data_IF_818006961318
#
_entry.id   IF_818006961318
#
_cell.length_a   1.000
_cell.length_b   1.000
_cell.length_c   1.000
_cell.angle_alpha   90.00
_cell.angle_beta   90.00
_cell.angle_gamma   90.00
#
_symmetry.space_group_name_H-M   'P 1'
#
loop_
_entity.id
_entity.type
_entity.pdbx_description
1 polymer ?
#
# COMPACT_ATOMS: atom_id res chain seq x y z
N UNK A 1 -0.33 21.04 -4.91
CA UNK A 1 1.04 21.43 -5.33
C UNK A 1 1.29 23.11 -5.27
N UNK A 2 2.38 23.45 -4.75
CA UNK A 2 2.46 24.76 -4.52
C UNK A 2 2.14 25.92 -5.66
N UNK A 3 1.10 26.58 -5.57
CA UNK A 3 0.86 27.82 -6.78
C UNK A 3 2.49 28.31 -7.45
N UNK A 4 2.38 28.07 -8.68
CA UNK A 4 2.89 29.08 -9.70
C UNK A 4 2.08 30.19 -9.73
N UNK A 5 1.44 30.50 -9.82
CA UNK A 5 0.63 31.99 -10.00
C UNK A 5 -0.12 32.02 -8.90
N UNK A 6 -0.41 33.62 -8.86
CA UNK A 6 -0.97 34.51 -7.92
C UNK A 6 -1.11 35.95 -8.62
N UNK A 7 -2.79 36.62 -7.91
CA UNK A 7 -2.97 37.71 -8.46
C UNK A 7 -2.57 38.78 -7.24
N UNK A 8 -2.07 40.00 -7.76
CA UNK A 8 -2.30 41.13 -7.18
C UNK A 8 -3.02 42.12 -7.76
N UNK A 9 -3.86 42.75 -6.30
CA UNK A 9 -4.88 43.73 -6.62
C UNK A 9 -4.51 44.67 -7.76
N UNK A 10 -3.19 45.24 -8.08
CA UNK A 10 -2.68 46.31 -8.48
C UNK A 10 -2.12 45.93 -9.57
N UNK A 11 -1.48 44.62 -9.48
CA UNK A 11 -0.23 44.44 -10.74
C UNK A 11 -0.78 43.14 -11.75
N UNK A 12 -2.27 42.31 -11.34
CA UNK A 12 -2.23 41.18 -11.81
C UNK A 12 -1.86 40.12 -11.87
N UNK A 13 -1.58 39.01 -12.70
CA UNK A 13 -1.01 37.78 -12.43
C UNK A 13 0.09 37.52 -12.33
N UNK A 14 1.06 36.76 -11.18
CA UNK A 14 2.41 37.23 -11.08
C UNK A 14 2.75 35.83 -10.87
N UNK A 15 4.19 35.88 -11.44
CA UNK A 15 4.48 34.40 -11.76
C UNK A 15 5.74 34.08 -10.43
N UNK A 16 5.73 33.14 -9.54
CA UNK A 16 6.48 32.50 -8.07
C UNK A 16 7.92 32.04 -8.70
N UNK A 17 7.87 31.69 -10.00
CA UNK A 17 8.92 30.77 -10.66
C UNK A 17 10.02 32.30 -11.08
N UNK A 18 9.91 33.37 -11.23
CA UNK A 18 10.55 34.31 -11.68
C UNK A 18 10.99 35.54 -10.82
N UNK A 19 12.31 35.32 -10.38
CA UNK A 19 13.08 36.42 -9.52
C UNK A 19 12.17 37.59 -9.15
N UNK A 20 11.78 38.48 -10.20
CA UNK A 20 11.31 39.44 -10.27
C UNK A 20 9.65 39.14 -10.81
N UNK A 21 8.58 38.38 -10.22
CA UNK A 21 7.28 37.68 -10.46
C UNK A 21 6.71 37.97 -11.37
N UNK A 22 7.57 38.23 -12.83
CA UNK A 22 7.33 38.43 -14.23
C UNK A 22 6.93 39.64 -14.21
N UNK A 23 6.93 40.43 -13.87
CA UNK A 23 6.47 41.95 -13.91
C UNK A 23 8.26 43.41 -14.06
N UNK A 24 7.75 43.96 -14.42
CA UNK A 24 8.87 45.46 -13.85
C UNK A 24 8.97 45.52 -12.83
N UNK A 25 9.72 45.97 -11.76
CA UNK A 25 9.68 46.19 -10.16
C UNK A 25 9.13 45.08 -9.27
N UNK A 26 9.13 44.01 -10.01
CA UNK A 26 8.43 43.02 -9.41
C UNK A 26 9.38 42.33 -7.82
N UNK A 27 10.81 42.39 -8.05
CA UNK A 27 11.50 41.89 -6.78
C UNK A 27 10.84 42.66 -5.59
N UNK A 28 10.92 43.93 -5.99
CA UNK A 28 10.98 44.89 -4.63
C UNK A 28 9.28 44.68 -3.97
N UNK A 29 8.44 44.23 -5.13
CA UNK A 29 7.10 43.84 -4.77
C UNK A 29 6.81 42.73 -4.12
N UNK A 30 8.05 41.88 -4.23
CA UNK A 30 7.76 40.11 -3.61
C UNK A 30 8.49 40.79 -2.45
N UNK A 31 9.93 41.17 -1.98
CA UNK A 31 10.24 41.29 -0.53
C UNK A 31 9.47 42.12 0.22
N UNK A 32 8.70 42.93 -0.51
CA UNK A 32 7.47 43.92 0.83
C UNK A 32 6.47 42.79 1.10
N UNK A 33 5.95 41.73 -0.25
CA UNK A 33 4.97 41.39 0.15
C UNK A 33 5.41 39.73 1.25
N UNK A 34 6.64 39.78 1.43
CA UNK A 34 7.29 38.57 2.09
C UNK A 34 7.41 39.05 3.39
N UNK A 35 7.36 40.68 3.76
CA UNK A 35 7.79 41.41 5.13
C UNK A 35 6.58 42.00 5.58
N UNK A 36 5.18 41.79 4.89
CA UNK A 36 3.59 42.37 5.35
C UNK A 36 3.27 40.99 6.46
N UNK A 37 4.41 40.19 7.30
CA UNK A 37 3.64 38.90 8.12
C UNK A 37 2.80 39.92 9.04
N UNK A 38 2.43 40.49 9.47
CA UNK A 38 2.10 41.22 10.70
C UNK A 38 0.62 42.08 10.18
N UNK A 39 0.34 41.96 8.46
CA UNK A 39 -0.86 42.08 8.01
C UNK A 39 -1.72 41.34 8.27
N UNK A 40 -3.12 41.34 8.43
CA UNK A 40 -4.04 40.11 8.01
C UNK A 40 -3.76 39.66 6.46
N UNK A 41 -3.96 38.56 6.34
CA UNK A 41 -3.74 38.22 4.87
C UNK A 41 -4.62 38.52 3.86
N UNK A 42 -6.16 38.64 4.31
CA UNK A 42 -7.16 39.47 3.62
C UNK A 42 -6.74 41.12 2.86
N UNK A 43 -5.78 42.26 3.58
CA UNK A 43 -5.20 43.25 3.17
C UNK A 43 -3.95 43.29 2.42
N UNK A 44 -3.26 41.79 2.21
CA UNK A 44 -2.63 41.73 1.70
C UNK A 44 -2.21 41.92 -0.21
N UNK A 45 -3.60 42.03 -0.63
CA UNK A 45 -3.79 42.18 -2.04
C UNK A 45 -3.58 41.03 -2.63
N UNK A 46 -2.87 39.60 -2.27
CA UNK A 46 -2.26 38.32 -3.04
C UNK A 46 -3.85 37.50 -3.12
N UNK A 47 -4.05 37.28 -3.68
CA UNK A 47 -5.60 36.06 -3.84
C UNK A 47 -4.63 35.47 -5.08
N UNK A 48 -5.40 33.77 -4.83
CA UNK A 48 -5.24 32.49 -5.68
C UNK A 48 -5.06 32.65 -7.36
N UNK A 49 -4.49 33.08 -8.12
CA UNK A 49 -4.77 32.57 -9.72
C UNK A 49 -4.52 31.49 -10.07
N UNK A 50 -4.84 30.10 -9.93
CA UNK A 50 -5.04 28.84 -10.15
C UNK A 50 -6.15 28.45 -9.80
N UNK A 51 -6.33 27.44 -9.25
CA UNK A 51 -7.67 26.63 -9.02
C UNK A 51 -8.43 27.34 -8.41
N UNK A 52 -8.29 28.62 -7.37
CA UNK A 52 -10.18 28.89 -6.58
C UNK A 52 -10.40 29.82 -7.37
N UNK A 53 -9.29 30.52 -8.58
CA UNK A 53 -9.95 31.27 -9.45
C UNK A 53 -10.38 30.91 -10.68
N UNK A 54 -10.04 29.72 -10.89
CA UNK A 54 -10.67 28.69 -11.94
C UNK A 54 -11.91 28.36 -11.83
N UNK A 55 -12.46 28.43 -10.48
CA UNK A 55 -13.46 27.90 -9.59
C UNK A 55 -14.16 28.65 -9.49
N UNK A 56 -13.89 30.44 -9.78
CA UNK A 56 -14.63 31.56 -9.28
C UNK A 56 -14.34 32.30 -7.86
N UNK A 57 -13.65 31.79 -7.43
CA UNK A 57 -13.51 31.84 -5.74
C UNK A 57 -12.23 32.78 -5.93
N UNK A 58 -12.15 34.36 -4.97
CA UNK A 58 -11.21 35.34 -4.80
C UNK A 58 -10.39 34.78 -3.33
N UNK A 59 -9.65 33.34 -3.43
CA UNK A 59 -9.16 33.53 -1.62
C UNK A 59 -7.89 33.98 -1.52
N UNK A 60 -7.58 34.72 -0.27
CA UNK A 60 -6.81 35.77 -0.17
C UNK A 60 -5.89 34.14 0.38
N UNK A 61 -4.23 34.64 -0.13
CA UNK A 61 -3.29 33.99 -0.16
C UNK A 61 -1.99 35.27 0.75
N UNK A 62 -0.70 34.27 1.12
CA UNK A 62 0.40 34.83 1.98
C UNK A 62 1.63 34.31 1.13
N UNK A 63 2.42 35.02 1.06
CA UNK A 63 3.96 34.49 0.21
C UNK A 63 4.66 34.11 1.80
N UNK A 64 5.62 33.11 1.58
CA UNK A 64 6.94 32.98 2.19
C UNK A 64 7.78 32.03 1.29
N UNK A 65 9.74 32.09 2.24
CA UNK A 65 9.87 31.41 1.86
C UNK A 65 10.42 30.29 2.16
N UNK A 66 10.39 28.99 1.80
CA UNK A 66 10.27 27.56 2.05
C UNK A 66 11.50 26.82 1.00
N UNK A 67 12.59 26.23 2.18
CA UNK A 67 13.71 25.59 1.43
C UNK A 67 14.11 26.39 0.44
N UNK A 68 14.46 27.98 0.43
CA UNK A 68 15.07 28.92 -1.19
C UNK A 68 13.75 29.16 -1.76
N UNK A 69 12.87 28.87 -1.99
CA UNK A 69 11.70 28.88 -2.97
C UNK A 69 10.60 29.71 -2.57
N UNK A 70 10.15 30.82 -3.31
CA UNK A 70 8.60 31.33 -2.72
C UNK A 70 7.67 30.28 -3.05
N UNK A 71 6.94 30.09 -1.86
CA UNK A 71 5.46 29.91 -1.48
C UNK A 71 4.60 30.68 -1.45
N UNK A 72 3.76 30.43 -1.82
CA UNK A 72 2.09 30.92 -1.45
C UNK A 72 0.94 29.94 -0.87
N UNK A 73 0.47 30.11 -0.11
CA UNK A 73 -0.42 29.31 0.85
C UNK A 73 -1.76 30.47 1.29
N UNK A 74 -3.20 29.52 1.37
CA UNK A 74 -4.02 29.83 1.60
C UNK A 74 -4.17 30.12 3.34
N UNK A 75 -5.14 31.13 3.89
CA UNK A 75 -5.42 31.34 5.10
C UNK A 75 -5.94 30.28 5.60
N UNK A 76 -7.48 29.79 4.69
CA UNK A 76 -8.04 29.14 5.19
C UNK A 76 -8.27 27.14 4.55
N UNK A 77 -7.74 26.84 5.33
CA UNK A 77 -8.01 25.22 5.13
C UNK A 77 -8.93 24.34 3.67
N UNK A 78 -10.07 25.02 4.01
CA UNK A 78 -11.28 25.07 2.97
C UNK A 78 -10.94 25.67 1.53
N UNK A 79 -9.58 26.64 1.43
CA UNK A 79 -9.38 27.05 0.08
C UNK A 79 -8.07 26.04 -0.39
N UNK A 80 -7.29 25.92 0.71
CA UNK A 80 -5.95 24.84 0.60
C UNK A 80 -6.93 23.55 -0.09
N UNK A 81 -7.61 23.13 0.07
CA UNK A 81 -8.95 22.10 -0.23
C UNK A 81 -9.07 21.98 -1.13
N UNK A 82 -9.57 22.91 -1.88
CA UNK A 82 -9.90 23.30 -3.59
C UNK A 82 -8.41 22.98 -4.20
N UNK A 83 -7.26 22.73 -4.02
CA UNK A 83 -6.19 22.82 -4.78
C UNK A 83 -5.91 21.53 -4.91
N UNK A 84 -6.16 20.52 -3.97
CA UNK A 84 -6.32 18.99 -4.22
C UNK A 84 -7.11 18.24 -5.43
N UNK A 85 -7.56 18.97 -5.84
CA UNK A 85 -8.54 18.59 -6.44
C UNK A 85 -9.81 18.36 -5.74
N UNK A 86 -11.07 19.38 -6.33
CA UNK A 86 -12.72 18.63 -5.34
C UNK A 86 -12.69 17.42 -5.34
N UNK A 87 -12.57 16.93 -3.90
CA UNK A 87 -13.38 15.37 -3.71
C UNK A 87 -12.41 14.54 -3.80
N UNK A 88 -12.97 13.20 -2.75
CA UNK A 88 -11.88 11.76 -2.62
C UNK A 88 -11.99 11.40 -4.08
N UNK A 89 -11.08 10.84 -4.21
CA UNK A 89 -10.92 10.84 -5.93
C UNK A 89 -11.50 9.40 -6.32
N UNK A 90 -12.10 9.05 -7.36
CA UNK A 90 -13.29 8.05 -7.90
C UNK A 90 -12.72 7.23 -7.20
N UNK A 91 -11.41 6.83 -7.05
CA UNK A 91 -10.13 5.72 -6.92
C UNK A 91 -10.66 5.11 -5.69
N UNK A 92 -10.56 6.71 -4.94
CA UNK A 92 -10.66 6.15 -3.26
C UNK A 92 -11.81 5.80 -2.91
N UNK A 93 -12.98 6.54 -3.49
CA UNK A 93 -14.54 6.44 -3.43
C UNK A 93 -14.33 4.61 -3.89
N UNK A 94 -14.12 4.15 -4.90
CA UNK A 94 -14.05 3.08 -5.61
C UNK A 94 -13.71 1.79 -4.25
N UNK A 95 -12.36 2.28 -3.83
CA UNK A 95 -11.80 0.82 -3.00
C UNK A 95 -13.04 1.38 -1.51
N UNK A 96 -13.25 2.33 -1.20
CA UNK A 96 -14.39 2.21 -0.09
C UNK A 96 -15.54 1.55 -0.44
N UNK A 97 -15.96 1.49 -1.54
CA UNK A 97 -17.43 0.72 -1.83
C UNK A 97 -16.87 -0.07 -1.78
N UNK A 98 -16.28 -0.97 -2.39
CA UNK A 98 -15.54 -2.50 -2.47
C UNK A 98 -15.15 -2.91 -1.20
N UNK A 99 -14.41 -2.00 -0.34
CA UNK A 99 -14.53 -3.09 0.88
C UNK A 99 -15.77 -3.32 1.41
N UNK A 100 -16.59 -1.84 1.45
CA UNK A 100 -18.52 -2.29 2.74
C UNK A 100 -18.82 -3.60 1.48
N UNK A 101 -18.65 -3.90 0.45
CA UNK A 101 -19.60 -4.50 -0.17
C UNK A 101 -19.00 -5.86 -0.20
N UNK A 102 -17.51 -6.12 0.07
CA UNK A 102 -16.80 -7.39 0.08
C UNK A 102 -17.01 -7.93 1.44
N UNK A 103 -17.12 -7.19 2.59
CA UNK A 103 -17.71 -6.93 4.24
C UNK A 103 -19.06 -7.75 4.45
N UNK A 104 -20.14 -6.91 3.10
CA UNK A 104 -21.39 -7.33 3.64
C UNK A 104 -21.76 -8.53 2.50
N UNK A 105 -20.78 -9.29 1.85
CA UNK A 105 -21.00 -10.04 0.83
C UNK A 105 -20.30 -11.53 2.16
N UNK A 106 -19.32 -11.21 3.55
CA UNK A 106 -18.76 -11.99 4.34
C UNK A 106 -19.79 -12.07 5.38
N UNK A 107 -21.22 -11.85 5.42
CA UNK A 107 -21.95 -11.53 6.16
C UNK A 107 -21.66 -10.14 7.50
N UNK A 108 -21.11 -9.47 7.02
CA UNK A 108 -20.33 -8.54 8.17
C UNK A 108 -20.81 -7.13 7.94
N UNK A 109 -21.34 -6.32 8.79
CA UNK A 109 -21.90 -4.96 8.94
C UNK A 109 -20.66 -4.01 8.41
N UNK A 110 -20.82 -2.90 7.74
CA UNK A 110 -19.89 -2.18 7.16
C UNK A 110 -20.79 -0.72 7.13
N UNK A 111 -19.96 0.05 7.49
CA UNK A 111 -20.65 1.59 7.11
C UNK A 111 -19.19 2.08 6.76
N UNK A 112 -19.44 3.22 5.86
CA UNK A 112 -18.47 4.66 5.34
C UNK A 112 -18.85 5.39 5.92
N UNK A 113 -17.52 6.28 6.73
CA UNK A 113 -17.39 7.57 7.12
C UNK A 113 -18.71 7.46 8.35
N UNK A 114 -18.45 7.07 9.81
CA UNK A 114 -19.33 8.16 10.81
C UNK A 114 -17.92 8.68 11.46
N UNK A 115 -18.09 9.88 12.12
CA UNK A 115 -16.98 10.51 13.09
C UNK A 115 -17.27 9.54 13.96
N UNK A 116 -16.38 9.64 14.69
CA UNK A 116 -16.74 9.08 16.42
C UNK A 116 -17.13 10.48 16.91
N UNK A 117 -17.71 10.37 18.31
CA UNK A 117 -17.76 11.67 18.74
C UNK A 117 -17.19 12.44 19.19
N UNK A 118 -15.86 12.46 18.92
CA UNK A 118 -14.67 13.09 18.96
C UNK A 118 -13.91 13.88 18.22
N UNK A 119 -14.60 13.55 16.85
CA UNK A 119 -13.85 13.52 15.46
C UNK A 119 -12.77 13.16 14.74
N UNK A 120 -12.40 12.91 16.04
CA UNK A 120 -10.92 12.36 16.23
C UNK A 120 -10.78 11.09 15.42
N UNK A 121 -10.96 9.56 15.45
CA UNK A 121 -10.93 8.73 14.61
C UNK A 121 -11.97 8.86 13.63
N UNK A 122 -11.52 8.33 11.97
CA UNK A 122 -12.56 8.35 11.06
C UNK A 122 -11.71 7.66 9.50
N UNK A 123 -11.92 5.91 10.17
CA UNK A 123 -12.26 5.02 9.01
C UNK A 123 -12.09 5.72 7.94
N UNK A 124 -11.65 5.24 6.53
CA UNK A 124 -12.72 5.04 5.35
C UNK A 124 -13.88 4.77 5.63
N UNK A 125 -13.79 3.38 6.03
CA UNK A 125 -14.97 1.93 6.14
C UNK A 125 -14.42 1.60 7.84
N UNK A 126 -15.99 1.46 8.17
CA UNK A 126 -15.41 0.94 9.19
C UNK A 126 -16.35 -0.31 9.48
N UNK A 127 -15.98 -1.58 9.67
CA UNK A 127 -16.30 -2.86 9.58
C UNK A 127 -16.43 -3.84 11.16
N UNK A 128 -17.67 -3.74 11.38
CA UNK A 128 -18.00 -4.92 12.47
C UNK A 128 -17.79 -6.41 12.14
N UNK A 129 -16.81 -6.92 12.51
CA UNK A 129 -16.56 -8.39 12.59
C UNK A 129 -17.12 -9.40 13.26
N UNK A 130 -16.82 -10.80 13.31
CA UNK A 130 -17.20 -11.44 14.24
C UNK A 130 -16.55 -11.17 15.40
N UNK A 131 -16.97 -11.77 16.44
CA UNK A 131 -16.25 -11.50 18.02
C UNK A 131 -16.13 -10.37 18.64
N UNK A 132 -17.00 -9.50 18.20
CA UNK A 132 -16.49 -7.81 18.46
C UNK A 132 -15.91 -7.33 17.71
N UNK A 133 -14.68 -7.85 16.61
CA UNK A 133 -13.54 -6.96 15.69
C UNK A 133 -14.25 -5.85 15.56
N UNK A 134 -13.74 -4.83 15.08
CA UNK A 134 -13.57 -3.58 14.99
C UNK A 134 -12.24 -3.76 13.61
N UNK A 135 -12.67 -3.71 12.28
CA UNK A 135 -11.63 -3.70 11.58
C UNK A 135 -12.21 -2.26 10.64
N UNK A 136 -10.98 -1.72 10.47
CA UNK A 136 -10.73 -0.30 10.19
C UNK A 136 -9.97 -0.23 8.29
N UNK A 137 -10.35 0.06 7.42
CA UNK A 137 -10.35 0.16 6.32
C UNK A 137 -9.92 1.52 6.02
N UNK A 138 -8.48 1.67 5.04
CA UNK A 138 -8.15 2.82 4.56
C UNK A 138 -7.14 2.91 3.39
N UNK A 139 -7.63 3.52 2.67
CA UNK A 139 -7.14 3.93 1.10
C UNK A 139 -6.61 4.99 0.97
N UNK A 140 -5.15 5.16 1.11
CA UNK A 140 -4.40 5.80 0.57
C UNK A 140 -3.24 5.94 -0.42
N UNK A 141 -3.67 6.68 -1.67
CA UNK A 141 -3.58 6.84 -2.65
C UNK A 141 -2.67 8.03 -3.08
N UNK A 142 -2.34 9.19 -2.17
CA UNK A 142 -1.86 10.09 -2.35
C UNK A 142 -1.04 10.64 -1.27
N UNK A 143 -0.06 11.33 -1.56
CA UNK A 143 1.51 11.32 -0.82
C UNK A 143 0.98 12.24 0.62
N UNK A 144 0.99 11.29 2.11
CA UNK A 144 1.26 11.93 3.21
C UNK A 144 2.57 11.86 4.03
N UNK A 145 2.62 12.33 5.25
CA UNK A 145 3.40 12.20 5.72
C UNK A 145 3.40 10.71 6.62
N UNK A 146 4.54 9.82 6.86
CA UNK A 146 4.18 8.65 7.82
C UNK A 146 3.84 9.12 9.23
N UNK A 147 4.54 9.92 9.97
CA UNK A 147 4.52 10.14 10.98
C UNK A 147 2.36 11.07 11.48
N UNK A 148 1.82 11.13 10.39
CA UNK A 148 0.62 11.28 10.69
C UNK A 148 -0.44 9.75 10.12
N UNK A 149 0.26 9.35 9.51
CA UNK A 149 -0.15 7.67 9.25
C UNK A 149 0.15 7.07 10.52
N UNK A 150 1.31 7.00 11.03
CA UNK A 150 1.28 6.45 12.44
C UNK A 150 0.73 6.53 13.38
N UNK A 151 0.22 8.25 13.48
CA UNK A 151 -0.82 8.51 14.79
C UNK A 151 -1.98 8.62 14.30
N UNK A 152 -2.29 8.24 13.23
CA UNK A 152 -3.88 7.94 13.16
C UNK A 152 -4.00 6.26 13.30
N UNK A 153 -3.01 5.34 12.96
CA UNK A 153 -2.99 4.22 13.60
C UNK A 153 -3.04 3.90 14.63
N UNK A 154 -1.92 4.84 15.34
CA UNK A 154 -2.46 4.41 17.13
C UNK A 154 -3.51 5.17 17.87
N UNK A 155 -4.20 6.06 16.78
CA UNK A 155 -5.11 6.49 17.43
C UNK A 155 -6.45 5.48 17.27
N UNK A 156 -6.37 4.76 16.46
CA UNK A 156 -7.36 3.87 15.96
C UNK A 156 -7.23 2.38 16.62
N UNK A 157 -5.71 2.23 17.48
CA UNK A 157 -5.52 0.93 17.76
C UNK A 157 -6.07 1.12 19.39
N UNK A 158 -5.74 1.96 19.50
CA UNK A 158 -6.55 2.98 21.37
C UNK A 158 -7.99 2.97 21.50
N UNK A 159 -8.50 3.14 20.12
CA UNK A 159 -9.74 2.40 20.38
C UNK A 159 -10.53 1.27 19.94
N UNK A 160 -9.91 0.40 20.11
CA UNK A 160 -10.00 -1.00 19.34
C UNK A 160 -10.09 -1.47 18.21
N UNK A 161 -10.21 -0.29 17.01
CA UNK A 161 -9.58 -0.67 16.00
C UNK A 161 -8.64 -1.02 15.17
N UNK A 162 -8.57 -2.39 14.10
CA UNK A 162 -7.06 -2.56 13.84
C UNK A 162 -7.62 -1.90 12.06
N UNK A 163 -6.73 -1.45 11.69
CA UNK A 163 -6.96 -0.79 10.48
C UNK A 163 -6.14 -1.52 9.38
N UNK A 164 -6.76 -1.96 8.28
CA UNK A 164 -6.28 -2.47 7.20
C UNK A 164 -5.88 -1.42 5.81
N UNK A 165 -4.63 -0.88 6.45
CA UNK A 165 -3.99 0.28 5.67
C UNK A 165 -3.22 -0.17 3.72
N UNK A 166 -4.25 0.35 2.74
CA UNK A 166 -4.20 0.35 1.53
C UNK A 166 -3.32 1.08 1.18
N UNK A 167 -2.48 0.85 0.27
CA UNK A 167 -2.00 1.51 -0.90
C UNK A 167 -1.74 1.24 -2.02
N UNK A 168 -1.45 2.30 -3.32
CA UNK A 168 -0.63 2.01 -4.59
C UNK A 168 0.88 1.96 -4.77
N UNK A 169 1.18 2.71 -3.76
CA UNK A 169 2.61 3.54 -3.52
C UNK A 169 3.45 2.22 -2.69
N UNK A 170 4.37 2.11 -3.93
CA UNK A 170 5.74 1.26 -3.26
C UNK A 170 6.73 2.09 -2.75
N UNK A 171 6.88 3.90 -2.55
CA UNK A 171 7.34 4.58 -1.83
C UNK A 171 6.92 4.87 -0.41
N UNK A 172 5.27 4.20 0.41
CA UNK A 172 4.41 4.50 1.08
C UNK A 172 5.04 3.20 1.61
N UNK A 173 4.53 2.26 1.13
CA UNK A 173 4.94 0.85 1.85
C UNK A 173 6.30 0.63 2.16
N UNK A 174 7.02 1.43 1.45
CA UNK A 174 8.75 1.15 2.42
C UNK A 174 8.94 2.08 3.21
N UNK A 175 8.19 3.01 4.15
CA UNK A 175 8.21 3.74 4.94
C UNK A 175 7.92 2.88 6.31
N UNK A 176 7.22 1.59 6.36
CA UNK A 176 6.71 0.44 7.30
C UNK A 176 6.90 1.26 8.65
N UNK A 177 5.71 2.28 8.88
CA UNK A 177 4.97 3.04 9.63
C UNK A 177 3.59 2.11 9.87
N UNK A 178 3.24 1.36 9.41
CA UNK A 178 1.56 0.76 9.05
C UNK A 178 2.11 -0.59 8.58
N UNK A 179 1.61 -2.25 9.03
CA UNK A 179 1.54 -3.25 8.19
C UNK A 179 0.85 -2.55 6.73
N UNK A 180 0.79 -1.94 5.53
CA UNK A 180 0.43 -1.47 4.22
C UNK A 180 -0.15 -2.85 3.28
N UNK A 181 -1.39 -2.76 3.15
CA UNK A 181 -1.40 -4.00 2.17
C UNK A 181 -1.38 -2.44 1.06
N UNK A 182 -0.31 -3.74 -0.22
CA UNK A 182 -0.38 -2.85 -0.91
C UNK A 182 -0.54 -3.65 -2.45
N UNK A 183 -1.71 -3.13 -3.26
CA UNK A 183 -2.45 -3.36 -4.43
C UNK A 183 -1.17 -2.80 -5.87
N UNK A 184 -1.14 -3.17 -6.66
CA UNK A 184 -0.85 -2.13 -8.02
C UNK A 184 -1.60 -0.94 -8.25
N UNK A 185 -1.23 -0.34 -9.08
CA UNK A 185 -2.26 0.98 -9.49
C UNK A 185 -3.17 0.30 -10.74
N UNK A 186 -4.44 0.47 -9.94
CA UNK A 186 -5.76 0.00 -11.18
C UNK A 186 -6.16 1.30 -11.85
N UNK A 187 -6.61 0.61 -13.03
CA UNK A 187 -7.65 1.75 -13.37
C UNK A 187 -8.92 1.60 -12.43
N UNK A 188 -10.09 2.77 -12.82
CA UNK A 188 -10.91 3.08 -11.77
C UNK A 188 -12.34 1.34 -12.27
N UNK A 189 -11.93 1.05 -13.55
CA UNK A 189 -13.49 0.27 -14.11
C UNK A 189 -12.71 -1.22 -13.16
N UNK A 190 -11.28 -1.68 -13.32
CA UNK A 190 -10.92 -2.18 -12.23
C UNK A 190 -11.37 -2.45 -11.06
N UNK A 191 -10.94 -1.27 -10.30
CA UNK A 191 -11.51 -1.17 -9.42
C UNK A 191 -13.38 -0.98 -8.80
N UNK A 192 -14.10 -1.02 -10.00
CA UNK A 192 -15.29 -1.05 -9.56
C UNK A 192 -15.86 -2.61 -9.87
N UNK A 193 -14.93 -2.72 -10.68
CA UNK A 193 -15.46 -4.42 -11.27
C UNK A 193 -15.26 -5.85 -10.23
N UNK A 194 -17.19 -5.92 -10.13
CA UNK A 194 -16.84 -7.30 -9.05
C UNK A 194 -15.60 -8.62 -8.93
N UNK A 195 -15.69 -8.66 -10.04
CA UNK A 195 -14.92 -10.00 -10.02
C UNK A 195 -13.61 -9.60 -11.08
N UNK A 196 -13.29 -8.71 -10.98
CA UNK A 196 -11.83 -7.93 -11.33
C UNK A 196 -10.52 -8.51 -9.76
N UNK A 197 -9.46 -8.98 -10.54
CA UNK A 197 -8.40 -9.73 -9.70
C UNK A 197 -7.59 -8.20 -8.97
N UNK A 198 -7.92 -8.11 -7.49
CA UNK A 198 -6.84 -6.87 -7.27
C UNK A 198 -6.35 -7.86 -5.95
N UNK A 199 -4.95 -8.73 -6.37
CA UNK A 199 -4.72 -8.79 -5.22
C UNK A 199 -3.39 -8.11 -4.20
N UNK A 200 -3.89 -7.81 -3.15
CA UNK A 200 -2.67 -7.45 -2.23
C UNK A 200 -1.28 -7.86 -2.58
N UNK A 201 -0.36 -7.29 -3.40
CA UNK A 201 1.29 -7.51 -3.51
C UNK A 201 2.36 -7.49 -2.73
N UNK A 202 1.28 -7.01 -0.96
CA UNK A 202 2.39 -6.65 -0.05
C UNK A 202 1.65 -6.50 0.90
N UNK A 203 1.83 -6.58 2.27
CA UNK A 203 1.40 -6.82 3.69
C UNK A 203 0.84 -7.97 3.88
N UNK A 204 0.75 -8.95 3.76
CA UNK A 204 0.30 -10.43 3.96
C UNK A 204 1.86 -11.00 4.00
N UNK A 205 1.77 -11.76 4.82
CA UNK A 205 2.97 -13.25 5.01
C UNK A 205 2.20 -14.55 5.74
N UNK A 206 2.98 -15.38 5.29
CA UNK A 206 2.78 -16.81 6.09
C UNK A 206 3.76 -17.04 6.98
N UNK A 207 3.74 -17.24 8.34
CA UNK A 207 4.36 -17.84 9.37
C UNK A 207 4.78 -19.28 9.28
N UNK A 208 5.56 -19.73 8.94
CA UNK A 208 6.26 -21.12 9.09
C UNK A 208 7.39 -21.00 10.45
N UNK A 209 7.04 -22.60 10.78
CA UNK A 209 7.67 -22.68 12.09
C UNK A 209 8.60 -23.60 11.33
N UNK A 210 10.08 -23.62 11.70
CA UNK A 210 11.08 -24.65 11.36
C UNK A 210 11.34 -25.17 12.38
N UNK A 211 11.48 -26.36 12.50
CA UNK A 211 11.98 -27.26 13.64
C UNK A 211 13.72 -26.85 13.89
N UNK A 212 14.09 -27.10 14.54
CA UNK A 212 15.59 -26.35 14.71
C UNK A 212 16.44 -28.26 15.02
N UNK A 213 16.67 -28.82 13.89
CA UNK A 213 17.10 -29.88 13.90
C UNK A 213 18.52 -30.39 12.79
N UNK A 214 18.68 -31.68 12.65
CA UNK A 214 19.68 -31.79 11.70
C UNK A 214 19.74 -31.38 10.07
N UNK A 215 17.89 -31.32 9.83
CA UNK A 215 17.49 -30.72 8.39
C UNK A 215 17.43 -29.02 8.58
N UNK A 216 17.51 -28.27 9.45
CA UNK A 216 17.47 -27.10 9.54
C UNK A 216 18.68 -26.47 8.86
N UNK A 217 18.82 -25.61 7.60
CA UNK A 217 19.40 -25.21 6.96
C UNK A 217 20.61 -24.03 7.57
N UNK A 218 21.60 -24.42 8.01
CA UNK A 218 22.64 -23.64 8.91
C UNK A 218 22.57 -23.79 10.43
N UNK A 219 23.22 -22.93 11.10
CA UNK A 219 23.16 -22.53 12.76
C UNK A 219 22.44 -22.60 12.90
N UNK A 220 21.79 -22.73 14.20
CA UNK A 220 20.80 -22.28 15.29
C UNK A 220 20.22 -21.00 15.49
N UNK A 221 19.55 -20.06 15.31
CA UNK A 221 19.11 -18.83 15.24
C UNK A 221 19.53 -18.40 16.88
N UNK A 222 19.01 -19.32 17.79
CA UNK A 222 19.22 -18.83 18.82
C UNK A 222 20.72 -19.39 19.49
N UNK A 223 21.43 -20.16 19.58
CA UNK A 223 22.70 -20.91 19.85
C UNK A 223 23.81 -20.04 19.05
N UNK A 224 23.44 -19.87 17.93
CA UNK A 224 24.30 -19.76 16.92
C UNK A 224 24.98 -20.65 16.40
N UNK A 225 25.56 -21.59 17.04
CA UNK A 225 26.02 -23.22 16.98
C UNK A 225 25.07 -24.28 16.90
N UNK A 226 25.24 -25.13 16.17
CA UNK A 226 24.77 -26.66 16.69
C UNK A 226 23.34 -26.28 16.40
N UNK A 227 22.76 -27.56 16.87
CA UNK A 227 20.78 -27.77 16.96
C UNK A 227 20.42 -27.16 19.05
N UNK A 228 19.03 -26.64 18.53
CA UNK A 228 18.41 -26.84 19.65
C UNK A 228 16.95 -27.34 19.73
N UNK A 229 16.54 -28.14 18.85
CA UNK A 229 15.40 -29.06 19.09
C UNK A 229 13.72 -28.42 19.01
N UNK A 230 14.35 -26.80 19.52
CA UNK A 230 13.13 -25.92 19.28
C UNK A 230 12.72 -25.58 17.57
N UNK A 231 11.34 -25.15 17.83
CA UNK A 231 11.27 -24.20 16.70
C UNK A 231 11.56 -22.80 16.89
N UNK A 232 11.57 -22.73 15.14
CA UNK A 232 12.18 -21.23 14.85
C UNK A 232 11.04 -20.35 13.80
N UNK A 233 10.60 -18.99 13.80
CA UNK A 233 10.11 -18.51 12.87
C UNK A 233 10.54 -18.44 11.77
N UNK A 234 10.59 -18.35 10.66
CA UNK A 234 10.16 -17.69 9.35
C UNK A 234 9.20 -17.04 8.68
N UNK A 235 9.15 -16.45 7.91
CA UNK A 235 8.17 -15.85 7.33
C UNK A 235 8.28 -15.44 5.65
N UNK A 236 7.37 -15.89 4.85
CA UNK A 236 7.68 -15.36 3.29
C UNK A 236 6.23 -14.58 2.79
N UNK A 237 6.61 -14.06 2.03
CA UNK A 237 5.14 -12.80 1.66
C UNK A 237 4.03 -13.89 1.12
N UNK A 238 3.20 -13.61 1.20
CA UNK A 238 1.67 -14.04 0.52
C UNK A 238 0.77 -12.97 -0.24
N UNK A 239 0.24 -13.95 -0.99
CA UNK A 239 -0.79 -12.32 -2.16
C UNK A 239 -2.57 -13.18 -1.44
N UNK A 240 -3.29 -12.30 -1.46
CA UNK A 240 -4.51 -12.61 -0.83
C UNK A 240 -5.34 -11.49 -2.11
N UNK A 241 -6.51 -12.14 -2.45
CA UNK A 241 -7.34 -11.11 -3.40
C UNK A 241 -8.28 -9.59 -2.54
N UNK A 242 -8.11 -8.63 -2.38
CA UNK A 242 -8.84 -7.92 -1.99
C UNK A 242 -10.31 -8.14 -1.22
N UNK A 243 -11.11 -8.82 -1.90
CA UNK A 243 -11.96 -8.85 -1.00
C UNK A 243 -11.97 -10.52 -0.18
N UNK A 244 -11.32 -11.25 -1.02
CA UNK A 244 -10.92 -12.52 -0.13
C UNK A 244 -10.60 -11.86 1.68
N UNK A 245 -9.75 -11.07 1.45
CA UNK A 245 -9.04 -10.36 2.44
C UNK A 245 -9.63 -10.23 3.52
N UNK A 246 -10.43 -8.63 2.80
CA UNK A 246 -11.36 -8.38 4.03
C UNK A 246 -12.65 -9.31 4.03
N UNK A 247 -13.18 -9.90 3.79
CA UNK A 247 -14.34 -11.37 4.07
C UNK A 247 -13.04 -11.76 5.52
N UNK A 248 -11.70 -12.27 5.22
CA UNK A 248 -11.03 -13.18 6.17
C UNK A 248 -10.50 -12.67 7.27
N UNK A 249 -10.33 -11.32 7.22
CA UNK A 249 -10.01 -9.87 8.11
C UNK A 249 -11.32 -9.88 9.18
N UNK A 250 -12.29 -9.15 8.56
CA UNK A 250 -13.16 -8.90 9.02
C UNK A 250 -13.83 -10.38 10.31
N UNK A 251 -13.96 -11.92 9.66
CA UNK A 251 -14.25 -12.69 10.18
C UNK A 251 -13.03 -13.61 11.24
N UNK A 252 -12.03 -12.29 11.62
CA UNK A 252 -11.28 -12.75 12.21
C UNK A 252 -10.21 -14.07 11.63
N UNK A 253 -9.92 -14.50 10.79
CA UNK A 253 -8.91 -15.32 10.14
C UNK A 253 -7.73 -15.01 9.59
N UNK A 254 -7.71 -13.49 9.82
CA UNK A 254 -6.62 -12.66 9.63
C UNK A 254 -6.60 -11.61 10.50
N UNK A 255 -5.28 -11.67 11.38
CA UNK A 255 -4.58 -10.90 12.26
C UNK A 255 -3.73 -9.84 11.79
N UNK A 256 -3.24 -8.68 12.31
CA UNK A 256 -1.89 -7.61 13.06
C UNK A 256 -1.46 -8.56 13.69
N UNK A 257 -0.03 -9.01 12.92
CA UNK A 257 0.88 -9.74 13.80
C UNK A 257 2.39 -8.80 13.77
N UNK A 258 2.70 -9.11 15.04
CA UNK A 258 3.87 -8.78 15.18
C UNK A 258 5.26 -9.94 15.51
N UNK A 259 5.50 -10.12 14.52
CA UNK A 259 6.43 -11.63 14.09
C UNK A 259 8.13 -10.95 14.34
N UNK A 260 8.71 -11.78 15.04
CA UNK A 260 10.24 -11.56 15.66
C UNK A 260 10.70 -12.85 14.87
N UNK A 261 11.53 -12.61 13.35
CA UNK A 261 12.35 -13.44 12.97
C UNK A 261 14.02 -13.42 13.03
N UNK A 262 15.00 -13.85 13.75
CA UNK A 262 16.35 -13.61 14.42
C UNK A 262 15.98 -12.18 15.21
N UNK A 263 17.06 -11.38 14.12
CA UNK A 263 17.32 -10.13 14.66
C UNK A 263 15.86 -9.03 14.39
N UNK A 264 15.21 -9.15 13.54
CA UNK A 264 14.21 -8.36 12.41
C UNK A 264 13.06 -8.83 13.53
N UNK A 265 12.38 -7.11 13.58
CA UNK A 265 10.58 -7.51 13.83
C UNK A 265 10.01 -7.16 12.48
N UNK A 266 8.61 -7.64 12.30
CA UNK A 266 7.90 -7.63 10.83
C UNK A 266 6.42 -7.29 11.54
N UNK A 267 6.15 -6.28 11.11
CA UNK A 267 4.60 -5.69 11.01
C UNK A 267 3.97 -6.30 9.99
N UNK A 268 2.89 -7.01 10.20
CA UNK A 268 1.95 -7.81 8.69
C UNK A 268 0.64 -8.33 9.11
N UNK A 269 -0.28 -8.60 7.62
CA UNK A 269 -0.77 -9.32 8.21
C UNK A 269 -0.75 -10.98 7.82
N UNK A 270 -1.46 -11.55 8.65
CA UNK A 270 -0.83 -13.17 8.64
C UNK A 270 -2.25 -13.80 8.68
N UNK A 271 -2.69 -15.42 8.48
CA UNK A 271 -3.67 -15.89 8.99
C UNK A 271 -3.60 -16.21 10.49
N UNK A 272 -4.76 -15.90 10.88
CA UNK A 272 -4.70 -16.08 12.73
C UNK A 272 -3.76 -17.26 12.81
N UNK A 273 -4.35 -18.95 12.56
CA UNK A 273 -3.62 -19.96 12.69
C UNK A 273 -2.02 -19.82 12.98
N UNK A 274 -1.60 -19.71 11.76
CA UNK A 274 0.03 -18.79 11.41
C UNK A 274 0.26 -18.08 12.76
N UNK A 275 -0.60 -17.02 13.70
CA UNK A 275 -0.20 -16.18 14.38
C UNK A 275 0.04 -16.80 15.76
N UNK A 276 -1.19 -17.78 16.06
CA UNK A 276 -1.42 -18.78 17.29
C UNK A 276 -0.32 -19.45 16.64
N UNK A 277 0.13 -20.69 16.64
CA UNK A 277 1.16 -21.25 15.89
C UNK A 277 2.40 -20.38 16.78
N UNK A 278 2.83 -19.70 16.04
CA UNK A 278 3.93 -18.60 16.51
C UNK A 278 4.06 -18.72 17.64
N UNK A 279 2.99 -17.55 18.78
CA UNK A 279 2.73 -17.33 19.64
C UNK A 279 2.90 -18.65 21.04
N UNK A 280 2.43 -19.97 20.34
CA UNK A 280 2.86 -21.30 20.97
C UNK A 280 3.71 -21.73 21.23
N UNK A 281 5.00 -21.45 19.93
CA UNK A 281 6.39 -21.84 19.80
C UNK A 281 6.87 -20.99 20.41
N UNK A 282 6.65 -19.66 21.02
CA UNK A 282 7.19 -18.13 21.61
C UNK A 282 7.36 -17.84 22.92
N UNK A 283 6.17 -18.71 23.22
CA UNK A 283 5.51 -18.37 24.57
C UNK A 283 6.26 -18.80 25.55
N UNK A 284 7.44 -19.45 25.99
CA UNK A 284 8.37 -19.89 26.57
C UNK A 284 9.54 -19.05 26.09
N UNK A 285 9.71 -17.63 25.30
CA UNK A 285 10.51 -16.73 25.35
C UNK A 285 10.35 -15.84 26.26
N UNK A 286 11.11 -15.03 27.63
CA UNK A 286 11.07 -14.11 27.89
C UNK A 286 11.62 -12.95 27.09
N UNK A 287 10.69 -11.24 27.23
CA UNK A 287 11.14 -10.66 26.29
C UNK A 287 12.76 -9.90 26.44
N UNK A 288 13.30 -9.90 25.54
CA UNK A 288 14.90 -9.50 25.33
C UNK A 288 14.45 -8.13 25.84
N UNK A 289 15.36 -7.26 26.17
CA UNK A 289 16.13 -5.93 26.51
C UNK A 289 16.57 -5.45 25.31
N UNK A 290 15.66 -4.44 25.00
CA UNK A 290 15.56 -3.97 23.19
C UNK A 290 16.64 -2.97 23.36
N UNK A 291 17.77 -3.12 22.94
CA UNK A 291 18.96 -2.99 22.36
C UNK A 291 18.70 -2.88 20.81
N UNK A 292 17.97 -1.43 20.33
CA UNK A 292 17.82 -0.50 19.02
C UNK A 292 17.01 -1.59 18.00
N UNK A 293 15.29 -1.92 17.55
CA UNK A 293 14.49 -2.49 16.92
C UNK A 293 15.06 -2.11 15.84
N UNK A 294 15.90 -2.57 14.80
CA UNK A 294 15.86 -2.77 13.65
C UNK A 294 15.21 -2.91 13.13
N UNK A 295 14.23 -1.97 12.59
CA UNK A 295 12.89 -2.22 11.55
C UNK A 295 13.45 -3.26 10.29
N UNK A 296 13.10 -4.00 10.26
CA UNK A 296 13.58 -4.50 8.68
C UNK A 296 13.61 -3.63 7.66
N UNK A 297 13.79 -2.51 7.09
CA UNK A 297 14.01 -1.90 5.53
C UNK A 297 13.36 -2.97 4.25
N UNK A 298 13.15 -4.51 4.70
CA UNK A 298 13.01 -4.92 3.55
C UNK A 298 12.33 -5.29 3.26
N UNK A 299 11.73 -4.14 3.06
CA UNK A 299 9.61 -4.23 2.51
C UNK A 299 9.55 -4.93 1.74
N UNK A 300 8.07 -5.72 1.60
CA UNK A 300 7.58 -6.34 1.26
C UNK A 300 7.27 -6.60 -0.12
N UNK A 301 7.59 -7.54 -0.79
CA UNK A 301 7.21 -7.81 -1.95
C UNK A 301 7.94 -6.76 -3.23
N UNK A 302 9.82 -7.45 -2.59
CA UNK A 302 10.41 -6.47 -3.50
C UNK A 302 10.83 -8.39 -4.49
N UNK A 303 10.32 -9.28 -4.13
CA UNK A 303 9.41 -10.49 -5.49
C UNK A 303 7.95 -10.12 -5.47
N UNK A 304 8.20 -9.61 -7.04
CA UNK A 304 6.59 -10.58 -7.52
C UNK A 304 7.11 -11.69 -6.93
N UNK A 305 5.77 -12.52 -6.82
CA UNK A 305 5.76 -14.30 -6.82
C UNK A 305 6.33 -15.10 -8.36
N UNK A 306 6.70 -14.19 -8.80
CA UNK A 306 7.80 -14.86 -10.04
C UNK A 306 9.25 -14.39 -9.77
N UNK A 307 9.48 -13.72 -9.16
CA UNK A 307 10.91 -13.43 -9.42
C UNK A 307 11.54 -14.59 -8.04
N UNK A 308 11.99 -15.75 -8.60
CA UNK A 308 12.53 -16.42 -7.93
C UNK A 308 14.17 -15.71 -7.86
N UNK A 309 14.35 -15.70 -6.32
CA UNK A 309 15.96 -15.59 -6.15
C UNK A 309 16.54 -16.61 -6.84
N UNK A 310 17.61 -16.11 -7.44
CA UNK A 310 19.29 -16.80 -8.32
C UNK A 310 19.40 -17.27 -6.91
N UNK A 311 19.82 -18.70 -6.60
CA UNK A 311 20.86 -19.30 -5.94
C UNK A 311 22.33 -18.95 -6.69
N UNK A 312 23.33 -19.04 -5.90
CA UNK A 312 24.38 -19.16 -7.46
C UNK A 312 24.81 -20.61 -6.73
N UNK A 313 25.33 -21.69 -7.62
CA UNK A 313 26.36 -22.32 -7.94
C UNK A 313 25.40 -23.75 -7.51
N UNK A 314 25.25 -24.70 -8.23
CA UNK A 314 25.85 -26.47 -7.48
C UNK A 314 25.11 -27.52 -8.93
N UNK A 315 25.76 -27.28 -10.11
CA UNK A 315 26.43 -28.25 -11.04
C UNK A 315 26.13 -29.33 -10.60
N UNK A 316 25.42 -30.28 -10.55
CA UNK A 316 25.98 -31.69 -10.98
C UNK A 316 24.60 -32.54 -11.03
N UNK A 317 24.13 -33.48 -11.65
CA UNK A 317 23.52 -34.56 -12.08
C UNK A 317 22.77 -34.93 -11.05
N UNK A 318 21.86 -35.50 -11.52
CA UNK A 318 20.86 -37.21 -11.27
C UNK A 318 19.62 -37.12 -12.20
N UNK A 319 19.16 -37.96 -12.88
CA UNK A 319 17.87 -37.85 -13.58
C UNK A 319 16.72 -38.75 -12.94
N UNK A 320 15.87 -38.23 -12.16
CA UNK A 320 14.58 -38.97 -11.51
C UNK A 320 13.68 -39.48 -12.20
N UNK A 321 13.38 -41.01 -12.75
CA UNK A 321 12.86 -41.70 -13.59
C UNK A 321 11.36 -41.68 -13.41
N UNK A 322 10.29 -42.26 -14.01
CA UNK A 322 8.87 -41.91 -13.90
C UNK A 322 8.34 -42.78 -13.28
N UNK A 323 7.35 -42.30 -12.22
CA UNK A 323 6.54 -42.94 -12.05
C UNK A 323 4.98 -42.63 -12.56
N UNK A 324 4.19 -44.01 -12.55
CA UNK A 324 2.69 -43.25 -13.63
C UNK A 324 1.95 -43.12 -12.08
N UNK A 325 0.53 -42.51 -12.31
CA UNK A 325 -0.36 -42.41 -11.17
C UNK A 325 -1.36 -43.26 -11.52
N UNK A 326 -2.12 -43.97 -10.42
CA UNK A 326 -3.31 -44.61 -10.31
C UNK A 326 -4.49 -43.33 -10.40
N UNK A 327 -5.25 -43.23 -11.76
CA UNK A 327 -7.02 -42.87 -11.42
C UNK A 327 -7.84 -43.56 -10.21
N UNK A 328 -9.00 -43.04 -9.73
CA UNK A 328 -9.53 -42.19 -9.54
C UNK A 328 -10.82 -41.52 -8.62
N UNK A 329 -11.20 -40.47 -8.37
CA UNK A 329 -12.50 -40.38 -8.01
C UNK A 329 -12.54 -38.74 -7.85
N UNK A 330 -13.32 -38.05 -7.94
CA UNK A 330 -13.39 -36.11 -8.84
C UNK A 330 -13.40 -35.30 -7.08
N UNK A 331 -12.89 -34.26 -7.04
CA UNK A 331 -12.87 -32.99 -5.95
C UNK A 331 -13.52 -32.23 -7.12
N UNK A 332 -14.29 -30.91 -6.14
CA UNK A 332 -15.78 -30.50 -6.61
C UNK A 332 -15.27 -29.21 -7.91
N UNK A 333 -15.61 -29.06 -8.86
CA UNK A 333 -15.03 -27.94 -9.53
C UNK A 333 -14.81 -26.48 -9.19
N UNK A 334 -13.29 -26.52 -8.36
CA UNK A 334 -13.22 -25.01 -8.51
C UNK A 334 -13.03 -24.51 -9.98
N UNK A 335 -13.81 -22.89 -9.78
CA UNK A 335 -13.66 -22.16 -11.22
C UNK A 335 -12.15 -21.78 -10.85
N UNK A 336 -11.40 -22.26 -12.26
CA UNK A 336 -9.98 -21.65 -12.03
C UNK A 336 -9.93 -20.79 -12.78
N UNK A 337 -9.43 -19.15 -12.47
CA UNK A 337 -8.73 -18.35 -13.13
C UNK A 337 -8.43 -18.56 -14.99
N UNK A 338 -9.34 -17.73 -15.41
CA UNK A 338 -9.45 -17.56 -16.96
C UNK A 338 -7.56 -16.96 -17.30
N UNK A 339 -6.59 -17.83 -17.13
CA UNK A 339 -5.08 -17.46 -17.99
C UNK A 339 -5.14 -18.35 -18.77
N UNK A 340 -5.60 -18.34 -20.25
CA UNK A 340 -5.54 -18.80 -21.14
C UNK A 340 -4.84 -19.75 -21.65
N UNK A 341 -4.27 -21.25 -21.43
CA UNK A 341 -3.98 -21.81 -21.66
C UNK A 341 -3.70 -21.97 -23.48
N UNK A 342 -2.51 -22.19 -24.17
CA UNK A 342 -2.15 -22.09 -25.29
C UNK A 342 -2.92 -20.68 -26.49
N UNK A 343 -2.96 -20.07 -26.00
CA UNK A 343 -2.98 -19.04 -27.34
C UNK A 343 -1.75 -17.70 -26.96
N UNK A 344 -1.56 -17.17 -27.62
CA UNK A 344 -0.25 -16.37 -27.89
C UNK A 344 -0.71 -15.38 -27.40
N UNK A 345 0.05 -14.61 -26.71
CA UNK A 345 -0.24 -13.29 -26.09
C UNK A 345 0.99 -12.09 -26.39
N UNK A 346 1.06 -12.38 -27.80
CA UNK A 346 2.26 -11.38 -28.36
C UNK A 346 1.29 -9.57 -29.02
N UNK A 347 1.52 -8.76 -28.36
CA UNK A 347 1.06 -7.27 -28.66
C UNK A 347 -0.68 -7.02 -28.29
N UNK A 348 -0.86 -5.82 -28.69
CA UNK A 348 -1.89 -5.11 -28.29
C UNK A 348 -3.05 -6.02 -28.82
N UNK A 349 -2.82 -6.71 -30.06
CA UNK A 349 -4.21 -7.73 -30.32
C UNK A 349 -3.86 -8.66 -30.35
N UNK A 350 -4.63 -10.11 -29.47
CA UNK A 350 -4.00 -11.40 -29.74
C UNK A 350 -4.11 -11.55 -30.75
N UNK A 351 -2.91 -12.68 -31.37
CA UNK A 351 -2.85 -13.05 -32.95
C UNK A 351 -3.49 -14.77 -32.71
N UNK A 352 -4.23 -14.63 -31.99
CA UNK A 352 -4.74 -15.99 -31.84
C UNK A 352 -3.90 -17.72 -32.12
N UNK A 353 -2.94 -17.33 -32.65
CA UNK A 353 -2.83 -18.90 -32.50
C UNK A 353 -1.97 -19.68 -31.77
N UNK A 354 -2.26 -20.95 -31.66
CA UNK A 354 -1.84 -21.68 -30.87
C UNK A 354 -0.26 -21.80 -30.18
N UNK A 355 -0.14 -21.40 -28.53
CA UNK A 355 0.69 -21.25 -27.99
C UNK A 355 1.79 -22.20 -26.95
N UNK A 356 2.73 -22.15 -27.13
CA UNK A 356 3.76 -23.00 -26.21
C UNK A 356 4.38 -21.69 -25.19
N UNK A 357 4.74 -22.69 -24.24
CA UNK A 357 4.99 -21.47 -23.16
C UNK A 357 6.65 -21.30 -23.09
N UNK A 358 6.75 -20.31 -23.34
CA UNK A 358 8.76 -19.63 -23.64
C UNK A 358 8.66 -18.85 -22.06
N UNK A 359 9.86 -18.54 -22.17
CA UNK A 359 10.47 -17.60 -21.19
C UNK A 359 9.34 -16.51 -20.62
N UNK A 360 9.12 -15.51 -21.81
CA UNK A 360 8.59 -14.51 -21.87
C UNK A 360 6.39 -14.60 -21.93
N UNK A 361 6.44 -15.62 -21.33
CA UNK A 361 5.20 -16.60 -21.79
C UNK A 361 4.59 -17.17 -22.49
N UNK A 362 3.34 -17.09 -23.15
CA UNK A 362 2.72 -17.87 -24.27
C UNK A 362 2.92 -17.45 -25.43
N UNK A 363 3.33 -17.96 -26.16
CA UNK A 363 3.50 -17.59 -27.80
C UNK A 363 3.75 -18.38 -28.44
N UNK A 364 2.92 -18.11 -29.83
CA UNK A 364 3.16 -19.66 -31.40
C UNK A 364 4.38 -19.18 -31.40
N UNK A 365 4.76 -19.67 -32.48
CA UNK A 365 6.18 -20.11 -33.15
C UNK A 365 6.55 -19.05 -34.34
N UNK A 366 5.69 -18.27 -34.18
CA UNK A 366 6.25 -16.67 -34.83
C UNK A 366 6.65 -15.72 -34.27
N UNK A 367 6.11 -15.81 -33.07
CA UNK A 367 6.27 -14.71 -32.28
C UNK A 367 6.86 -15.38 -30.54
N UNK A 368 7.73 -16.22 -31.05
CA UNK A 368 8.96 -16.48 -29.88
C UNK A 368 10.07 -15.89 -29.52
N UNK A 369 10.32 -15.60 -28.46
CA UNK A 369 11.59 -15.04 -27.79
C UNK A 369 12.42 -15.00 -29.01
N UNK A 370 13.40 -14.30 -29.71
CA UNK A 370 14.85 -14.21 -30.43
C UNK A 370 13.77 -14.21 -32.22
N UNK A 371 12.46 -14.43 -32.35
CA UNK A 371 12.11 -14.26 -33.66
C UNK A 371 12.42 -13.23 -34.36
N UNK A 372 12.90 -12.81 -35.22
CA UNK A 372 13.25 -11.65 -35.95
C UNK A 372 12.20 -11.17 -37.27
N UNK A 373 11.15 -10.26 -36.60
CA UNK A 373 9.76 -9.95 -37.22
C UNK A 373 10.52 -9.65 -38.92
#
# INVERSE_FOLDING_TARGET
>A
MPNRYVKHERHGRLDLKKADLGIPGGAELLERLLADRRLPVSTRGVTCAEICETLGFEEPMYLYRRLGRVVASHTRSTAEDRHYGAGESDQHKAYKARAVRAAEEGGHSAVQERPSRDRKIRSDVLIRGADGLLLGFESQLSKVNPRDIAARDAAAQRAGVEDAWQTDSRALAKESVVPWLRTDRQPLELIMKRDSPLPFRGGIRRIDLIRCDERHPGPCPKRRTGKCGGWHPSTRPAERPFDDFIRDAASGLYVRAKVKVKRLAFECWTPTADYDAYLDATAREAPPEVSSQRHARRVMGDGDPTCRVRRPGFDDAVPLAHIPPPWSAPAPRVRSSSLYRGQCGAGVTPCGAPARLYACGWRCDTHKPGATT
#
